data_IF_583412303174
#
_entry.id   IF_583412303174
#
_cell.length_a   1.000
_cell.length_b   1.000
_cell.length_c   1.000
_cell.angle_alpha   90.00
_cell.angle_beta   90.00
_cell.angle_gamma   90.00
#
_symmetry.space_group_name_H-M   'P 1'
#
loop_
_entity.id
_entity.type
_entity.pdbx_description
1 polymer ?
#
# COMPACT_ATOMS: atom_id res chain seq x y z
N UNK A 1 16.70 -23.31 -43.81
CA UNK A 1 17.64 -22.39 -44.50
C UNK A 1 16.10 -21.66 -44.83
N UNK A 2 16.19 -20.40 -44.44
CA UNK A 2 15.32 -19.43 -45.57
C UNK A 2 15.51 -19.15 -46.67
N UNK A 3 15.05 -19.00 -47.58
CA UNK A 3 15.18 -18.85 -48.85
C UNK A 3 14.82 -17.55 -49.24
N UNK A 4 15.43 -16.08 -48.84
CA UNK A 4 15.51 -14.64 -49.09
C UNK A 4 14.67 -14.98 -50.64
N UNK A 5 13.57 -14.13 -50.63
CA UNK A 5 12.85 -13.97 -51.76
C UNK A 5 13.68 -12.66 -51.99
N UNK A 6 13.22 -12.39 -53.45
CA UNK A 6 14.15 -11.80 -54.40
C UNK A 6 12.98 -10.62 -54.20
N UNK A 7 14.16 -9.05 -53.84
CA UNK A 7 12.74 -7.88 -53.89
C UNK A 7 12.22 -7.63 -52.26
N UNK A 8 12.84 -6.40 -51.86
CA UNK A 8 12.66 -5.66 -51.23
C UNK A 8 12.79 -4.49 -51.62
N UNK A 9 11.80 -3.74 -52.22
CA UNK A 9 12.04 -2.42 -53.09
C UNK A 9 12.51 -1.08 -52.57
N UNK A 10 12.36 -0.91 -51.00
CA UNK A 10 12.79 -0.05 -50.25
C UNK A 10 13.37 -0.52 -48.28
N UNK A 11 13.46 0.27 -47.93
CA UNK A 11 13.88 0.18 -46.34
C UNK A 11 13.03 0.49 -45.44
N UNK A 12 11.80 0.70 -46.24
CA UNK A 12 10.20 0.97 -45.76
C UNK A 12 9.67 -0.35 -46.00
N UNK A 13 9.75 -0.82 -46.62
CA UNK A 13 9.06 -2.05 -46.84
C UNK A 13 9.36 -3.46 -46.59
N UNK A 14 10.75 -3.33 -46.04
CA UNK A 14 11.62 -4.37 -44.90
C UNK A 14 10.91 -3.94 -43.65
N UNK A 15 10.67 -2.82 -42.79
CA UNK A 15 10.54 -2.31 -42.21
C UNK A 15 8.68 -2.73 -41.62
N UNK A 16 7.90 -2.71 -42.78
CA UNK A 16 6.61 -2.94 -42.77
C UNK A 16 6.53 -4.75 -42.69
N UNK A 17 7.25 -4.84 -43.77
CA UNK A 17 7.01 -6.62 -44.08
C UNK A 17 7.74 -7.25 -42.06
N UNK A 18 8.88 -6.50 -41.88
CA UNK A 18 9.61 -6.94 -40.00
C UNK A 18 7.70 -6.51 -39.08
N UNK A 19 7.66 -5.57 -39.23
CA UNK A 19 6.04 -5.16 -38.18
C UNK A 19 5.29 -6.01 -38.18
N UNK A 20 4.94 -6.20 -39.77
CA UNK A 20 3.81 -7.84 -39.98
C UNK A 20 4.14 -8.78 -39.35
N UNK A 21 5.32 -9.56 -39.91
CA UNK A 21 5.85 -10.40 -39.18
C UNK A 21 5.90 -10.84 -37.68
N UNK A 22 6.45 -9.80 -37.04
CA UNK A 22 6.55 -9.61 -35.25
C UNK A 22 5.75 -10.08 -34.75
N UNK A 23 3.96 -9.57 -35.64
CA UNK A 23 2.78 -9.89 -35.33
C UNK A 23 1.97 -11.06 -35.63
N UNK A 24 2.81 -12.00 -36.29
CA UNK A 24 2.18 -13.12 -36.94
C UNK A 24 3.32 -14.42 -36.23
N UNK A 25 4.24 -14.50 -36.16
CA UNK A 25 4.87 -15.31 -35.37
C UNK A 25 4.72 -16.22 -34.13
N UNK A 26 4.22 -16.99 -34.40
CA UNK A 26 3.34 -17.79 -33.12
C UNK A 26 4.48 -18.02 -32.31
N UNK A 27 6.01 -17.54 -32.39
CA UNK A 27 6.76 -18.08 -30.97
C UNK A 27 6.97 -15.97 -30.70
N UNK A 28 6.68 -15.38 -31.66
CA UNK A 28 6.88 -13.86 -31.09
C UNK A 28 5.40 -13.64 -30.20
N UNK A 29 4.41 -14.45 -30.70
CA UNK A 29 3.26 -14.34 -30.19
C UNK A 29 2.96 -14.94 -28.53
N UNK A 30 4.26 -15.94 -28.64
CA UNK A 30 4.16 -16.66 -27.50
C UNK A 30 4.60 -16.05 -26.18
N UNK A 31 5.83 -15.10 -26.59
CA UNK A 31 6.63 -14.29 -26.11
C UNK A 31 5.80 -13.42 -25.26
N UNK A 32 5.07 -12.77 -26.19
CA UNK A 32 4.16 -11.26 -26.01
C UNK A 32 3.13 -11.59 -25.32
N UNK A 33 1.77 -12.81 -25.37
CA UNK A 33 1.29 -13.49 -24.72
C UNK A 33 1.94 -14.35 -23.57
N UNK A 34 3.52 -14.20 -23.38
CA UNK A 34 3.71 -14.18 -21.69
C UNK A 34 3.86 -12.65 -22.01
N UNK A 35 2.74 -12.07 -20.90
CA UNK A 35 2.59 -11.30 -20.18
C UNK A 35 2.97 -12.20 -18.68
N UNK A 36 4.07 -11.84 -18.10
CA UNK A 36 4.20 -12.12 -16.70
C UNK A 36 2.86 -12.23 -16.24
N UNK A 37 1.94 -13.56 -15.74
CA UNK A 37 0.82 -13.42 -14.82
C UNK A 37 1.33 -12.85 -13.21
N UNK A 38 0.85 -11.47 -13.26
CA UNK A 38 1.44 -11.04 -12.20
C UNK A 38 0.75 -11.65 -11.08
N UNK A 39 1.42 -12.04 -9.84
CA UNK A 39 1.14 -13.17 -9.16
C UNK A 39 0.71 -12.79 -7.94
N UNK A 40 -0.49 -13.59 -7.57
CA UNK A 40 -1.49 -12.55 -6.90
C UNK A 40 -0.80 -11.92 -5.28
N UNK A 41 -1.32 -10.96 -4.93
CA UNK A 41 -0.65 -10.31 -3.80
C UNK A 41 -0.81 -11.26 -2.38
N UNK A 42 -0.24 -11.99 -1.68
CA UNK A 42 -1.03 -12.95 -0.83
C UNK A 42 -0.41 -11.75 0.44
N UNK A 43 -1.37 -11.34 1.35
CA UNK A 43 -1.37 -10.23 2.90
C UNK A 43 -1.41 -11.11 3.91
N UNK A 44 -0.39 -11.28 4.53
CA UNK A 44 0.14 -11.42 5.90
C UNK A 44 -0.23 -10.70 6.94
N UNK A 45 -1.24 -11.14 7.78
CA UNK A 45 -1.41 -9.49 8.67
C UNK A 45 -2.37 -10.13 9.96
N UNK A 46 -2.71 -8.82 10.90
CA UNK A 46 -3.66 -9.87 11.93
C UNK A 46 -4.40 -8.00 12.36
N UNK A 47 -5.76 -8.48 12.39
CA UNK A 47 -6.64 -7.74 12.67
C UNK A 47 -6.54 -6.74 13.39
N UNK A 48 -6.02 -7.38 14.62
CA UNK A 48 -5.27 -6.37 15.97
C UNK A 48 -4.48 -5.46 15.78
N UNK A 49 -3.54 -5.32 14.49
CA UNK A 49 -2.48 -4.40 14.53
C UNK A 49 -2.96 -3.90 13.51
N UNK A 50 -2.85 -2.11 14.06
CA UNK A 50 -2.44 -0.74 13.23
C UNK A 50 -2.56 -0.54 11.75
N UNK A 51 -0.86 -1.10 11.81
CA UNK A 51 -0.24 -1.18 10.05
C UNK A 51 -0.76 -1.59 9.27
N UNK A 52 -1.26 -3.59 9.94
CA UNK A 52 -1.67 -4.53 8.67
C UNK A 52 -3.36 -3.90 8.49
N UNK A 53 -3.67 -3.08 9.01
CA UNK A 53 -5.40 -2.80 8.66
C UNK A 53 -5.49 -1.85 7.42
N UNK A 54 -4.23 -1.03 7.74
CA UNK A 54 -3.93 0.30 6.89
C UNK A 54 -3.89 -0.47 5.44
N UNK A 55 -2.61 -1.20 4.87
CA UNK A 55 -2.42 -1.78 4.16
C UNK A 55 -3.56 -2.86 3.76
N UNK A 56 -4.38 -3.85 4.36
CA UNK A 56 -5.63 -4.64 3.91
C UNK A 56 -6.74 -3.27 3.71
N UNK A 57 -6.99 -2.24 3.98
CA UNK A 57 -8.07 -0.89 3.58
C UNK A 57 -8.10 -0.65 2.51
N UNK A 58 -6.12 -0.52 2.23
CA UNK A 58 -5.74 0.35 0.73
C UNK A 58 -6.17 -0.75 -0.18
N UNK A 59 -5.58 -2.17 -0.23
CA UNK A 59 -6.14 -3.14 -1.01
C UNK A 59 -7.19 -3.46 -1.30
N UNK A 60 -8.43 -3.06 -0.22
CA UNK A 60 -10.10 -3.24 -0.24
C UNK A 60 -10.77 -2.23 -1.24
N UNK A 61 -10.54 -0.81 -0.62
CA UNK A 61 -10.49 0.70 -1.34
C UNK A 61 -9.84 0.67 -2.70
N UNK A 62 -9.15 -0.23 -3.04
CA UNK A 62 -8.44 -0.26 -4.25
C UNK A 62 -9.17 -1.09 -5.49
N UNK A 63 -9.95 -1.89 -4.70
CA UNK A 63 -10.41 -3.41 -5.39
C UNK A 63 -9.62 -4.10 -6.05
N UNK A 64 -8.16 -4.26 -5.12
CA UNK A 64 -7.30 -5.20 -5.68
C UNK A 64 -7.93 -6.94 -5.18
N UNK A 65 -7.30 -7.26 -5.92
CA UNK A 65 -8.31 -9.17 -5.84
C UNK A 65 -6.44 -9.50 -4.70
N UNK A 66 -6.47 -9.87 -3.47
CA UNK A 66 -5.41 -10.54 -2.66
C UNK A 66 -5.90 -11.62 -2.04
N UNK A 67 -4.80 -12.67 -1.37
CA UNK A 67 -5.25 -13.66 -0.75
C UNK A 67 -4.76 -13.23 0.74
N UNK A 68 -5.59 -13.46 1.51
CA UNK A 68 -5.97 -13.47 2.96
C UNK A 68 -4.87 -14.30 3.73
N UNK A 69 -3.97 -14.18 4.73
CA UNK A 69 -3.34 -15.49 5.84
C UNK A 69 -3.25 -14.02 6.81
N UNK A 70 -3.93 -14.71 8.32
CA UNK A 70 -4.30 -14.26 9.01
C UNK A 70 -3.26 -14.85 10.16
N UNK A 71 -1.71 -14.28 10.29
CA UNK A 71 -0.90 -14.60 11.34
C UNK A 71 -1.26 -14.39 13.25
N UNK A 72 -1.77 -15.19 13.75
CA UNK A 72 -2.47 -14.86 14.92
C UNK A 72 -0.72 -14.26 16.23
N UNK A 73 -0.72 -13.45 16.18
CA UNK A 73 -0.29 -12.85 17.17
C UNK A 73 0.15 -12.92 18.58
N UNK A 74 -1.10 -13.30 18.82
CA UNK A 74 -1.43 -14.13 20.01
C UNK A 74 -0.73 -15.17 20.70
N UNK A 75 -0.94 -16.20 19.89
CA UNK A 75 -0.42 -17.79 19.42
C UNK A 75 1.17 -17.37 19.47
N UNK A 76 1.61 -16.02 18.90
CA UNK A 76 3.12 -15.71 18.53
C UNK A 76 3.30 -16.50 17.23
N UNK A 77 2.58 -16.84 16.40
CA UNK A 77 2.62 -17.24 15.13
C UNK A 77 3.38 -16.67 14.10
N UNK A 78 3.70 -15.15 14.46
CA UNK A 78 4.91 -14.34 13.85
C UNK A 78 6.37 -14.53 14.20
N UNK A 79 6.83 -15.63 15.44
CA UNK A 79 7.75 -16.31 15.30
C UNK A 79 8.20 -17.63 15.17
N UNK A 80 7.38 -18.18 14.00
CA UNK A 80 7.48 -19.09 13.96
C UNK A 80 8.40 -19.16 12.19
N UNK A 81 9.57 -20.28 12.44
CA UNK A 81 10.67 -20.15 11.11
C UNK A 81 10.04 -19.67 10.09
N UNK A 82 8.60 -20.98 9.68
CA UNK A 82 8.00 -20.37 8.41
C UNK A 82 7.68 -19.32 7.84
N UNK A 83 7.30 -17.99 9.16
CA UNK A 83 7.13 -16.72 8.75
C UNK A 83 8.29 -16.17 8.89
N UNK A 84 9.70 -16.13 9.87
CA UNK A 84 10.85 -15.47 9.31
C UNK A 84 11.35 -15.76 8.20
N UNK A 85 10.96 -16.57 7.32
CA UNK A 85 11.29 -16.68 5.64
C UNK A 85 10.81 -15.31 4.83
N UNK A 86 9.37 -15.05 5.55
CA UNK A 86 8.82 -13.65 5.13
C UNK A 86 9.21 -12.76 5.32
N UNK A 87 9.27 -12.49 6.65
CA UNK A 87 9.63 -11.20 7.89
C UNK A 87 10.90 -11.54 8.56
N UNK A 88 11.32 -11.44 8.38
CA UNK A 88 13.24 -11.81 9.46
C UNK A 88 12.86 -10.86 10.63
N UNK A 89 11.75 -10.04 11.16
CA UNK A 89 11.82 -8.72 12.06
C UNK A 89 10.44 -9.79 12.12
N UNK A 90 9.88 -10.98 12.18
CA UNK A 90 8.75 -11.50 12.89
C UNK A 90 7.36 -10.70 13.21
N UNK A 91 7.14 -9.31 12.34
CA UNK A 91 6.28 -8.57 12.61
C UNK A 91 5.21 -9.03 11.62
N UNK A 92 4.25 -8.17 11.83
CA UNK A 92 2.97 -7.94 10.73
C UNK A 92 2.94 -6.28 10.86
N UNK A 93 1.90 -6.16 9.16
CA UNK A 93 2.19 -6.89 7.91
C UNK A 93 3.26 -7.00 7.51
N UNK A 94 3.27 -8.00 6.29
CA UNK A 94 3.99 -8.58 5.13
C UNK A 94 3.03 -9.06 3.96
N UNK A 95 3.64 -8.45 2.67
CA UNK A 95 3.10 -9.12 1.82
C UNK A 95 3.90 -10.22 0.93
N UNK A 96 3.67 -11.12 -0.04
CA UNK A 96 4.08 -12.23 -0.96
C UNK A 96 3.72 -11.62 -2.29
N UNK A 97 4.50 -11.73 -3.14
CA UNK A 97 4.12 -12.02 -4.82
C UNK A 97 5.02 -12.86 -5.33
N UNK A 98 4.59 -13.74 -5.27
CA UNK A 98 5.81 -15.13 -6.11
C UNK A 98 6.92 -15.25 -5.24
N UNK A 99 8.03 -15.56 -5.60
CA UNK A 99 9.03 -15.19 -5.14
C UNK A 99 9.68 -13.74 -4.31
N UNK A 100 8.92 -12.84 -4.49
CA UNK A 100 9.10 -11.47 -3.91
C UNK A 100 8.36 -11.47 -2.22
N UNK A 101 8.66 -11.07 -1.54
CA UNK A 101 8.14 -10.88 -0.27
C UNK A 101 8.86 -9.60 0.29
N UNK A 102 8.05 -8.77 1.15
CA UNK A 102 8.34 -7.18 1.75
C UNK A 102 7.22 -7.40 3.04
N UNK A 103 8.00 -6.80 3.70
CA UNK A 103 7.53 -5.96 5.08
C UNK A 103 7.94 -4.50 5.24
N UNK A 104 7.62 -3.97 6.59
CA UNK A 104 7.27 -2.74 6.69
C UNK A 104 6.04 -2.00 5.70
N UNK A 105 4.98 -1.28 6.65
CA UNK A 105 3.92 -1.23 6.37
C UNK A 105 3.84 0.14 5.65
N UNK A 106 4.56 0.83 5.73
CA UNK A 106 4.49 2.15 4.96
C UNK A 106 5.33 1.68 3.44
N UNK A 107 6.28 0.74 3.15
CA UNK A 107 7.01 0.51 2.31
C UNK A 107 5.60 -0.58 1.37
N UNK A 108 5.25 -1.16 1.75
CA UNK A 108 3.95 -1.73 1.26
C UNK A 108 3.14 -0.98 0.69
N UNK A 109 2.25 -0.22 1.06
CA UNK A 109 1.58 0.98 0.77
C UNK A 109 1.96 1.35 -0.25
N UNK A 110 3.59 2.12 -0.35
CA UNK A 110 4.16 2.59 -1.28
C UNK A 110 4.23 1.63 -2.71
N UNK A 111 4.46 0.78 -2.32
CA UNK A 111 5.16 -0.69 -3.79
C UNK A 111 3.60 -0.48 -4.05
N UNK A 112 2.54 -0.92 -3.15
CA UNK A 112 0.95 -1.28 -3.83
C UNK A 112 0.47 -0.28 -4.49
N UNK A 113 0.88 1.02 -4.25
CA UNK A 113 0.22 2.17 -5.20
C UNK A 113 1.22 2.39 -6.07
N UNK A 114 2.45 2.35 -6.11
CA UNK A 114 2.82 2.39 -7.48
C UNK A 114 2.88 1.02 -8.52
N UNK A 115 2.80 0.26 -8.13
CA UNK A 115 2.27 -0.99 -8.95
C UNK A 115 1.25 -1.11 -9.55
N UNK A 116 -0.31 -0.68 -8.65
CA UNK A 116 -1.66 -0.70 -9.25
C UNK A 116 -1.94 1.04 -9.66
N UNK A 117 -0.48 2.09 -9.48
CA UNK A 117 -0.94 3.31 -10.59
C UNK A 117 -2.04 3.91 -9.59
N UNK A 118 -2.18 4.24 -8.49
CA UNK A 118 -3.15 3.99 -6.93
C UNK A 118 -2.34 5.92 -7.14
N UNK A 119 -2.87 6.99 -7.75
CA UNK A 119 -2.11 7.80 -8.08
C UNK A 119 -3.36 8.87 -6.91
N UNK A 120 -4.39 8.52 -6.77
CA UNK A 120 -5.48 8.84 -5.73
C UNK A 120 -4.95 9.00 -3.89
N UNK A 121 -4.19 7.98 -4.10
CA UNK A 121 -3.45 7.56 -2.79
C UNK A 121 -2.29 7.68 -2.43
N UNK A 122 -1.34 7.91 -3.46
CA UNK A 122 0.09 8.50 -3.69
C UNK A 122 0.62 8.64 -4.73
N UNK A 123 0.95 10.08 -5.11
CA UNK A 123 1.13 10.50 -6.57
C UNK A 123 2.08 9.83 -6.92
N UNK A 124 1.76 9.90 -8.28
CA UNK A 124 3.18 9.56 -9.06
C UNK A 124 4.04 10.34 -9.90
N UNK A 125 3.16 11.55 -10.59
CA UNK A 125 4.45 12.17 -11.36
C UNK A 125 4.82 13.74 -10.44
N UNK A 126 4.29 13.56 -9.14
CA UNK A 126 4.62 15.26 -8.61
C UNK A 126 5.16 14.75 -7.39
N UNK A 127 6.70 14.52 -7.53
CA UNK A 127 8.10 15.03 -6.66
C UNK A 127 7.77 15.15 -5.75
N UNK A 128 7.74 16.84 -5.49
CA UNK A 128 7.26 17.16 -3.91
C UNK A 128 6.59 16.84 -2.98
N UNK A 129 4.92 16.13 -3.73
CA UNK A 129 4.04 15.74 -2.69
C UNK A 129 4.27 14.54 -2.44
N UNK A 130 5.12 13.47 -3.32
CA UNK A 130 5.92 12.43 -2.59
C UNK A 130 6.47 12.63 -1.34
N UNK A 131 6.86 13.57 -1.44
CA UNK A 131 8.73 13.69 -0.52
C UNK A 131 7.72 14.30 0.83
N UNK A 132 6.40 14.95 0.95
CA UNK A 132 5.74 15.39 1.45
C UNK A 132 4.97 14.71 2.04
N UNK A 133 4.62 13.24 1.40
CA UNK A 133 4.10 12.29 1.92
C UNK A 133 4.49 11.39 2.73
N UNK A 134 5.65 10.96 2.61
CA UNK A 134 7.15 10.18 2.74
C UNK A 134 7.88 10.98 4.44
N UNK A 135 7.73 12.08 4.00
CA UNK A 135 7.85 12.80 5.35
C UNK A 135 6.63 12.44 6.45
N UNK A 136 5.90 12.29 6.16
CA UNK A 136 4.58 12.22 7.29
C UNK A 136 4.88 11.04 7.78
N UNK A 137 4.74 9.87 6.77
CA UNK A 137 4.71 8.84 6.69
C UNK A 137 5.97 8.40 7.93
N UNK A 138 6.86 8.64 7.41
CA UNK A 138 8.14 8.23 8.28
C UNK A 138 8.21 9.16 10.37
N UNK A 139 7.56 10.47 10.24
CA UNK A 139 6.82 10.47 11.10
C UNK A 139 6.65 10.11 12.11
N UNK A 140 5.37 9.42 11.31
CA UNK A 140 3.92 8.81 11.79
C UNK A 140 5.22 6.96 12.55
N UNK A 141 6.00 6.72 11.68
CA UNK A 141 6.43 5.73 12.38
C UNK A 141 7.53 6.02 13.43
N UNK A 142 8.07 7.16 13.67
CA UNK A 142 8.94 7.44 14.61
C UNK A 142 7.91 7.63 16.03
N UNK A 143 7.52 8.97 15.72
CA UNK A 143 6.69 9.42 17.19
C UNK A 143 5.17 8.91 17.12
N UNK A 144 4.61 8.61 16.51
CA UNK A 144 2.65 7.92 16.98
C UNK A 144 3.20 6.59 17.42
N UNK A 145 4.11 5.88 16.74
CA UNK A 145 4.06 4.41 17.17
C UNK A 145 4.63 4.19 19.08
N UNK A 146 5.44 5.33 19.59
CA UNK A 146 5.97 5.15 20.39
C UNK A 146 4.36 5.81 21.50
N UNK A 147 4.01 6.58 20.69
CA UNK A 147 2.80 7.09 21.46
C UNK A 147 1.64 5.72 21.75
N UNK A 148 1.68 5.29 20.71
CA UNK A 148 0.43 4.14 20.62
C UNK A 148 1.16 3.09 22.01
N UNK A 149 2.37 2.68 21.58
CA UNK A 149 2.86 1.54 22.10
C UNK A 149 2.96 2.01 23.75
N UNK A 150 2.97 3.07 24.66
CA UNK A 150 3.05 3.69 25.81
C UNK A 150 1.68 3.87 25.89
N UNK A 151 0.33 4.10 25.27
CA UNK A 151 -0.57 4.23 25.30
C UNK A 151 -1.54 2.91 25.75
N UNK A 152 -0.84 1.85 25.07
CA UNK A 152 -1.42 0.19 25.13
C UNK A 152 -0.31 -0.24 26.17
N UNK A 153 0.39 0.04 26.90
CA UNK A 153 1.33 -0.08 27.63
C UNK A 153 0.51 0.13 29.36
N UNK A 154 0.26 1.86 29.30
CA UNK A 154 -0.38 2.60 30.15
C UNK A 154 -2.14 1.60 30.19
N UNK A 155 -2.53 1.54 29.60
CA UNK A 155 -3.70 0.89 28.99
C UNK A 155 -3.99 -0.59 30.19
N UNK A 156 -2.92 -1.62 29.90
CA UNK A 156 -2.74 -2.80 30.74
C UNK A 156 -2.01 -2.49 32.37
N UNK A 157 -1.56 -1.21 32.25
CA UNK A 157 -1.10 -0.94 33.79
C UNK A 157 -2.32 -0.27 34.86
N UNK A 158 -3.35 -0.17 34.14
CA UNK A 158 -4.22 1.14 34.68
C UNK A 158 -4.86 -0.08 36.35
N UNK A 159 -4.18 0.23 36.89
CA UNK A 159 -4.81 -0.08 38.86
C UNK A 159 -4.05 1.42 39.13
N UNK A 160 -5.27 2.51 39.43
CA UNK A 160 -5.57 3.54 40.32
C UNK A 160 -5.16 5.22 40.45
N UNK A 161 -4.04 5.59 39.49
CA UNK A 161 -4.36 6.72 39.66
C UNK A 161 -4.51 8.36 38.70
N UNK A 162 -4.60 7.65 37.70
CA UNK A 162 -4.42 9.02 36.13
C UNK A 162 -5.51 9.67 35.50
N UNK A 163 -6.33 9.43 36.56
CA UNK A 163 -7.78 9.94 36.43
C UNK A 163 -7.97 11.36 36.29
N UNK A 164 -7.03 12.27 36.87
CA UNK A 164 -6.61 13.69 37.23
C UNK A 164 -6.01 14.21 35.73
N UNK A 165 -5.30 13.16 35.23
CA UNK A 165 -4.52 13.53 33.93
C UNK A 165 -5.02 13.67 32.32
N UNK A 166 -5.83 12.54 32.82
CA UNK A 166 -6.83 12.44 31.34
C UNK A 166 -7.28 13.12 30.97
N UNK A 167 -7.66 14.54 31.32
CA UNK A 167 -8.24 15.84 30.62
C UNK A 167 -7.59 16.75 30.24
N UNK A 168 -5.91 16.93 30.60
CA UNK A 168 -5.11 17.78 29.70
C UNK A 168 -4.60 17.03 28.40
N UNK A 169 -4.33 15.74 28.59
CA UNK A 169 -3.77 14.98 26.69
C UNK A 169 -5.18 14.89 27.00
N UNK A 170 -6.14 14.60 26.17
CA UNK A 170 -7.53 14.67 25.65
C UNK A 170 -7.61 15.77 24.78
N UNK A 171 -6.85 17.10 25.25
CA UNK A 171 -6.92 18.06 24.07
C UNK A 171 -6.52 17.76 22.80
N UNK A 172 -4.86 17.10 23.40
CA UNK A 172 -3.91 16.59 22.50
C UNK A 172 -4.34 15.96 21.56
N UNK A 173 -4.69 14.47 22.00
CA UNK A 173 -5.12 13.62 21.48
C UNK A 173 -6.39 14.15 19.80
N UNK A 174 -7.41 14.75 20.70
CA UNK A 174 -8.84 15.65 19.54
C UNK A 174 -8.02 16.23 18.77
N UNK A 175 -6.92 17.00 18.72
CA UNK A 175 -5.72 17.63 17.80
C UNK A 175 -5.56 17.17 16.23
N UNK A 176 -5.02 16.05 16.83
CA UNK A 176 -3.99 15.19 15.64
C UNK A 176 -5.05 14.72 14.83
N UNK A 177 -6.82 13.68 15.41
CA UNK A 177 -7.41 13.40 14.70
C UNK A 177 -7.98 14.41 13.99
N UNK A 178 -8.43 15.32 14.56
CA UNK A 178 -8.71 16.63 13.76
C UNK A 178 -8.17 16.89 12.49
N UNK A 179 -6.38 16.83 12.45
CA UNK A 179 -5.14 17.12 11.78
C UNK A 179 -5.45 15.98 10.65
N UNK A 180 -5.77 14.54 11.16
CA UNK A 180 -5.57 13.65 9.49
C UNK A 180 -7.06 13.39 9.05
N UNK A 181 -8.30 14.07 9.92
CA UNK A 181 -9.39 14.39 9.03
C UNK A 181 -9.21 15.36 8.38
N UNK A 182 -8.67 16.43 8.80
CA UNK A 182 -8.80 17.38 7.56
C UNK A 182 -7.75 17.45 6.71
N UNK A 183 -6.25 16.88 6.53
CA UNK A 183 -5.81 16.54 5.55
C UNK A 183 -6.51 15.49 4.46
N UNK A 184 -7.31 15.10 5.15
CA UNK A 184 -7.95 13.74 4.31
C UNK A 184 -9.42 14.47 3.69
N UNK A 185 -10.08 15.25 4.06
CA UNK A 185 -11.19 16.44 4.09
C UNK A 185 -10.70 17.43 2.49
N UNK A 186 -9.48 17.98 3.07
CA UNK A 186 -9.50 18.77 2.50
C UNK A 186 -8.72 18.53 0.86
N UNK A 187 -9.21 17.57 0.55
CA UNK A 187 -9.12 17.01 -1.41
C UNK A 187 -10.48 17.44 -1.25
N UNK A 188 -11.70 17.47 -0.80
CA UNK A 188 -12.68 18.05 -1.12
C UNK A 188 -13.07 19.79 -1.26
N UNK A 189 -11.68 20.78 -1.29
CA UNK A 189 -11.83 21.65 -0.79
C UNK A 189 -11.15 22.56 -2.05
N UNK A 190 -11.07 21.58 -3.19
CA UNK A 190 -10.28 22.55 -4.31
C UNK A 190 -11.25 22.26 -5.56
N UNK A 191 -12.34 21.69 -5.27
CA UNK A 191 -13.22 21.99 -6.24
C UNK A 191 -14.77 21.91 -6.10
N UNK A 192 -15.15 22.72 -5.37
CA UNK A 192 -16.63 22.92 -5.66
C UNK A 192 -17.51 24.02 -4.34
N UNK A 193 -17.88 24.99 -4.69
CA UNK A 193 -18.95 26.02 -3.72
C UNK A 193 -19.95 25.11 -3.43
N UNK A 194 -20.01 23.99 -1.95
CA UNK A 194 -21.02 23.59 -1.35
C UNK A 194 -20.43 23.57 -0.16
N UNK A 195 -20.80 24.52 0.70
CA UNK A 195 -20.91 24.31 2.67
C UNK A 195 -22.28 22.88 3.35
N UNK A 196 -21.51 21.70 3.17
CA UNK A 196 -22.11 21.30 4.27
C UNK A 196 -21.96 21.14 5.65
N UNK A 197 -23.25 21.50 6.43
CA UNK A 197 -22.84 22.03 7.33
C UNK A 197 -23.32 20.49 8.58
N UNK A 198 -22.37 20.94 9.67
CA UNK A 198 -22.49 19.75 10.64
C UNK A 198 -23.05 19.23 11.62
N UNK A 199 -24.77 19.21 11.15
CA UNK A 199 -26.00 19.12 11.81
C UNK A 199 -26.47 17.79 11.46
N UNK A 200 -26.14 17.28 10.09
CA UNK A 200 -26.48 16.19 9.48
C UNK A 200 -25.90 14.65 9.64
N UNK A 201 -24.74 14.84 10.37
CA UNK A 201 -23.89 13.13 11.42
C UNK A 201 -24.79 13.14 12.93
N UNK A 202 -25.66 12.47 13.10
CA UNK A 202 -26.24 11.55 13.95
C UNK A 202 -24.85 10.69 14.08
N UNK A 203 -24.31 10.40 15.34
CA UNK A 203 -24.21 9.21 16.04
C UNK A 203 -24.11 9.37 17.04
#
# INVERSE_FOLDING_TARGET
MFKIPELYLSHQDYFYFIKQQKYKNQFIQSILNKSPKLEQITLYFHPLSSPSRAVRSLLLLAKIEFNEKIIDILKSENKSDQYSLINPNQTVPSIKQGSFTLFESHAILKYICEQYRLSDFYPQDNLKLKAQIDSYLDFHLNEMKQITEYVMISQNNQNQQELKEKQKNKKIQINCYYFLLKFFLMKENINTSTTIKLSQLQI
#
